data_IF_636321926801
#
_entry.id   IF_636321926801
#
_cell.length_a   1.000
_cell.length_b   1.000
_cell.length_c   1.000
_cell.angle_alpha   90.00
_cell.angle_beta   90.00
_cell.angle_gamma   90.00
#
_symmetry.space_group_name_H-M   'P 1'
#
loop_
_entity.id
_entity.type
_entity.pdbx_description
1 polymer ?
#
# COMPACT_ATOMS: atom_id res chain seq x y z
N UNK A 1 30.90 -52.06 -42.68
CA UNK A 1 29.64 -51.90 -42.40
C UNK A 1 29.75 -52.62 -41.16
N UNK A 2 29.87 -51.87 -39.92
CA UNK A 2 29.07 -50.64 -38.85
C UNK A 2 30.05 -50.17 -38.05
N UNK A 3 30.43 -48.75 -38.66
CA UNK A 3 31.32 -48.17 -37.36
C UNK A 3 31.21 -46.82 -37.74
N UNK A 4 29.96 -46.04 -39.08
CA UNK A 4 29.99 -45.03 -39.14
C UNK A 4 28.64 -44.39 -38.78
N UNK A 5 27.96 -44.62 -37.52
CA UNK A 5 26.22 -43.99 -37.65
C UNK A 5 25.49 -44.59 -36.29
N UNK A 6 26.62 -43.36 -35.28
CA UNK A 6 25.86 -42.78 -34.14
C UNK A 6 25.89 -41.58 -33.81
N UNK A 7 25.26 -40.41 -34.77
CA UNK A 7 24.56 -39.21 -34.48
C UNK A 7 23.47 -39.31 -33.49
N UNK A 8 23.14 -38.17 -32.56
CA UNK A 8 22.10 -37.98 -32.43
C UNK A 8 21.70 -38.30 -30.37
N UNK A 9 21.74 -37.53 -29.74
CA UNK A 9 21.38 -37.68 -28.23
C UNK A 9 21.76 -37.18 -27.29
N UNK A 10 22.25 -35.55 -27.23
CA UNK A 10 22.54 -34.56 -26.42
C UNK A 10 21.57 -33.73 -26.80
N UNK A 11 19.98 -34.02 -26.19
CA UNK A 11 19.01 -33.45 -25.64
C UNK A 11 18.80 -33.17 -24.09
N UNK A 12 19.11 -31.61 -23.48
CA UNK A 12 18.47 -32.23 -22.14
C UNK A 12 19.58 -30.77 -21.51
N UNK A 13 19.87 -30.28 -21.95
CA UNK A 13 20.22 -29.07 -21.00
C UNK A 13 18.84 -28.01 -20.75
N UNK A 14 18.46 -28.39 -19.37
CA UNK A 14 17.47 -27.24 -18.59
C UNK A 14 17.71 -25.87 -19.17
N UNK A 15 16.84 -25.75 -20.06
CA UNK A 15 16.69 -23.98 -20.12
C UNK A 15 16.13 -23.40 -19.34
N UNK A 16 17.02 -22.95 -18.23
CA UNK A 16 16.72 -22.10 -17.28
C UNK A 16 15.83 -21.22 -18.11
N UNK A 17 14.73 -20.76 -17.31
CA UNK A 17 14.20 -19.51 -17.53
C UNK A 17 14.99 -18.13 -16.84
N UNK A 18 15.40 -17.51 -17.73
CA UNK A 18 16.13 -15.88 -16.67
C UNK A 18 14.74 -15.81 -15.19
N UNK A 19 15.14 -16.08 -13.91
CA UNK A 19 14.39 -16.15 -13.10
C UNK A 19 15.06 -15.06 -12.03
N UNK A 20 15.66 -14.24 -13.20
CA UNK A 20 16.17 -12.99 -12.34
C UNK A 20 14.78 -11.41 -12.80
N UNK A 21 13.74 -12.13 -12.38
CA UNK A 21 12.93 -11.35 -11.54
C UNK A 21 13.66 -10.68 -10.27
N UNK A 22 14.86 -9.50 -10.27
CA UNK A 22 15.44 -9.55 -8.55
C UNK A 22 13.95 -9.39 -8.14
N UNK A 23 14.20 -9.89 -6.64
CA UNK A 23 13.28 -10.11 -5.87
C UNK A 23 14.06 -8.99 -4.80
N UNK A 24 14.15 -8.10 -5.57
CA UNK A 24 15.11 -6.76 -4.35
C UNK A 24 13.68 -5.66 -4.57
N UNK A 25 13.13 -5.75 -3.27
CA UNK A 25 11.99 -4.41 -3.47
C UNK A 25 12.10 -3.12 -4.28
N UNK A 26 11.95 -3.18 -5.30
CA UNK A 26 12.22 -1.86 -5.96
C UNK A 26 11.74 -0.34 -5.49
N UNK A 27 13.15 0.51 -5.07
CA UNK A 27 12.78 1.53 -4.09
C UNK A 27 12.24 3.18 -5.03
N UNK A 28 11.89 2.37 -5.87
CA UNK A 28 11.25 3.34 -7.16
C UNK A 28 9.78 3.68 -6.99
N UNK A 29 9.06 3.08 -6.27
CA UNK A 29 7.56 3.53 -6.23
C UNK A 29 7.38 4.91 -5.60
N UNK A 30 6.32 5.28 -5.97
CA UNK A 30 5.80 6.73 -5.97
C UNK A 30 4.24 6.74 -5.64
N UNK A 31 3.99 7.18 -4.83
CA UNK A 31 2.18 7.31 -3.83
C UNK A 31 2.05 9.18 -4.05
N UNK A 32 1.15 9.34 -5.34
CA UNK A 32 0.65 10.44 -5.39
C UNK A 32 -0.15 10.66 -4.25
N UNK A 33 -0.55 11.67 -3.91
CA UNK A 33 -1.76 12.02 -2.97
C UNK A 33 -2.51 13.23 -3.16
N UNK A 34 -3.71 12.92 -3.35
CA UNK A 34 -4.54 14.41 -4.09
C UNK A 34 -4.46 15.06 -2.88
N UNK A 35 -4.65 16.31 -3.24
CA UNK A 35 -5.20 17.96 -2.00
C UNK A 35 -6.37 17.35 -1.01
N UNK A 36 -7.35 16.76 -1.70
CA UNK A 36 -8.44 16.24 -0.92
C UNK A 36 -8.43 15.74 -0.09
N UNK A 37 -7.50 13.74 -0.44
CA UNK A 37 -7.05 13.49 0.60
C UNK A 37 -5.99 13.75 1.20
N UNK A 38 -5.00 14.44 1.57
CA UNK A 38 -4.09 15.33 2.11
C UNK A 38 -5.25 16.16 3.08
N UNK A 39 -6.09 17.22 2.88
CA UNK A 39 -7.08 17.63 3.60
C UNK A 39 -7.93 17.32 4.73
N UNK A 40 -8.55 16.26 3.84
CA UNK A 40 -9.12 15.11 5.23
C UNK A 40 -8.49 14.47 6.02
N UNK A 41 -7.27 14.04 5.38
CA UNK A 41 -6.78 13.02 6.52
C UNK A 41 -5.91 14.00 7.47
N UNK A 42 -5.39 15.24 7.01
CA UNK A 42 -4.98 15.91 8.27
C UNK A 42 -5.90 16.92 9.11
N UNK A 43 -7.18 17.17 8.72
CA UNK A 43 -9.07 17.42 9.34
C UNK A 43 -8.43 16.12 10.37
N UNK A 44 -8.96 14.89 9.73
CA UNK A 44 -9.08 13.88 10.74
C UNK A 44 -8.41 13.49 12.08
N UNK A 45 -6.69 13.39 11.40
CA UNK A 45 -5.92 13.28 12.69
C UNK A 45 -5.85 14.50 13.56
N UNK A 46 -6.15 15.64 12.80
CA UNK A 46 -6.05 17.05 14.27
C UNK A 46 -6.85 16.76 15.39
N UNK A 47 -8.89 16.18 14.74
CA UNK A 47 -9.74 16.08 15.65
C UNK A 47 -9.54 14.96 16.37
N UNK A 48 -8.45 13.87 16.19
CA UNK A 48 -8.32 12.63 16.73
C UNK A 48 -7.29 12.80 17.94
N UNK A 49 -6.66 14.27 18.32
CA UNK A 49 -5.76 13.95 19.14
C UNK A 49 -6.50 14.35 20.58
N UNK A 50 -5.71 13.67 21.79
CA UNK A 50 -4.65 13.01 21.67
C UNK A 50 -4.59 11.65 21.29
N UNK A 51 -5.92 11.25 20.95
CA UNK A 51 -6.03 9.79 20.09
C UNK A 51 -5.33 9.57 19.04
N UNK A 52 -4.98 8.25 18.51
CA UNK A 52 -4.66 7.87 17.11
C UNK A 52 -5.37 7.66 16.35
N UNK A 53 -5.81 8.27 15.08
CA UNK A 53 -6.76 7.63 14.56
C UNK A 53 -6.19 6.69 12.99
N UNK A 54 -7.48 5.98 12.24
CA UNK A 54 -7.00 5.37 11.23
C UNK A 54 -8.33 5.54 10.17
N UNK A 55 -7.63 5.18 8.80
CA UNK A 55 -8.37 5.56 7.93
C UNK A 55 -8.38 4.42 6.73
N UNK A 56 -9.32 4.33 5.49
CA UNK A 56 -8.88 4.10 4.03
C UNK A 56 -8.57 4.90 3.37
N UNK A 57 -7.70 4.64 2.22
CA UNK A 57 -7.20 5.06 1.21
C UNK A 57 -7.90 4.62 0.02
N UNK A 58 -8.56 5.29 -0.62
CA UNK A 58 -9.03 5.46 -2.03
C UNK A 58 -8.13 5.39 -3.44
N UNK A 59 -8.39 4.71 -4.29
CA UNK A 59 -7.53 5.21 -5.86
C UNK A 59 -7.41 4.21 -6.50
N UNK A 60 -5.81 4.14 -7.24
CA UNK A 60 -5.68 3.43 -8.27
C UNK A 60 -4.22 2.89 -8.53
N UNK A 61 -4.08 1.69 -8.80
CA UNK A 61 -2.94 1.33 -9.15
C UNK A 61 -2.31 1.85 -10.75
N UNK A 62 -1.91 2.70 -10.65
CA UNK A 62 -1.46 3.26 -11.94
C UNK A 62 -0.64 2.64 -12.82
N UNK A 63 0.17 2.27 -12.54
CA UNK A 63 0.88 1.18 -13.14
C UNK A 63 2.22 0.30 -11.99
N UNK A 64 2.98 -0.36 -12.52
CA UNK A 64 4.08 -1.04 -11.31
C UNK A 64 4.37 -0.15 -10.19
N UNK A 65 5.03 0.96 -10.49
CA UNK A 65 5.40 1.79 -9.21
C UNK A 65 4.52 2.79 -8.91
N UNK A 66 3.49 2.91 -9.73
CA UNK A 66 2.41 4.51 -9.45
C UNK A 66 0.92 4.16 -8.68
N UNK A 67 1.20 5.07 -7.31
CA UNK A 67 -0.46 4.69 -6.62
C UNK A 67 -1.09 5.66 -6.66
N UNK A 68 -2.10 6.63 -7.15
CA UNK A 68 -2.75 7.56 -7.50
C UNK A 68 -3.47 7.06 -6.28
N UNK A 69 -3.62 7.85 -5.09
CA UNK A 69 -4.74 8.31 -4.09
C UNK A 69 -5.54 9.75 -4.25
N UNK A 70 -6.74 9.01 -4.77
CA UNK A 70 -7.75 9.96 -4.81
C UNK A 70 -8.35 10.75 -3.62
N UNK A 71 -8.97 10.13 -2.88
CA UNK A 71 -10.12 9.91 -1.26
C UNK A 71 -9.54 8.99 -0.52
N UNK A 72 -9.95 9.80 0.90
CA UNK A 72 -9.92 9.09 1.98
C UNK A 72 -11.31 8.92 2.75
N UNK A 73 -11.04 8.19 3.63
CA UNK A 73 -12.08 8.17 4.42
C UNK A 73 -11.86 7.31 5.83
N UNK A 74 -11.74 8.77 6.97
CA UNK A 74 -11.82 7.85 8.63
C UNK A 74 -12.45 6.74 8.72
N UNK A 75 -12.16 5.83 9.55
CA UNK A 75 -12.53 4.27 9.80
C UNK A 75 -12.60 5.29 11.72
N UNK A 76 -13.98 4.66 12.21
CA UNK A 76 -14.46 4.45 13.29
C UNK A 76 -13.88 3.96 14.22
N UNK A 77 -13.16 3.87 15.52
CA UNK A 77 -11.97 3.50 16.19
C UNK A 77 -12.86 1.83 16.75
N UNK A 78 -14.54 1.82 16.42
CA UNK A 78 -15.35 0.50 16.68
C UNK A 78 -15.80 0.11 15.37
N UNK A 79 -15.23 -1.03 14.19
CA UNK A 79 -15.65 -1.22 13.40
C UNK A 79 -14.93 -1.92 12.02
N UNK A 80 -14.77 -3.19 12.20
CA UNK A 80 -14.12 -3.97 11.50
C UNK A 80 -14.34 -4.78 10.22
N UNK A 81 -15.99 -4.57 10.08
CA UNK A 81 -16.38 -5.62 9.01
C UNK A 81 -16.98 -4.45 8.32
N UNK A 82 -18.29 -3.30 8.51
CA UNK A 82 -19.43 -2.82 7.87
C UNK A 82 -18.94 -1.80 7.07
N UNK A 83 -17.40 -1.45 6.87
CA UNK A 83 -16.85 -0.61 6.00
C UNK A 83 -16.43 -0.07 4.47
N UNK A 84 -16.26 -1.75 3.99
CA UNK A 84 -16.09 -2.03 2.71
C UNK A 84 -17.59 -2.72 2.32
N UNK A 85 -18.47 -2.77 2.67
CA UNK A 85 -20.01 -2.84 2.84
C UNK A 85 -20.31 -1.23 2.69
N UNK A 86 -20.16 -0.29 3.63
CA UNK A 86 -21.06 0.84 2.95
C UNK A 86 -19.81 1.94 2.10
N UNK A 87 -18.57 1.32 1.65
CA UNK A 87 -18.17 2.16 0.31
C UNK A 87 -18.79 1.59 -0.54
N UNK A 88 -19.25 0.21 -0.78
CA UNK A 88 -19.71 -0.21 -2.08
C UNK A 88 -21.25 -0.06 -2.33
N UNK A 89 -21.66 1.16 -1.27
CA UNK A 89 -23.13 1.51 -1.27
C UNK A 89 -22.80 3.19 -1.72
N UNK A 90 -21.33 3.40 -1.73
CA UNK A 90 -21.33 5.07 -2.10
C UNK A 90 -21.49 5.49 -3.42
N UNK A 91 -21.62 4.16 -4.15
CA UNK A 91 -21.33 4.46 -5.79
C UNK A 91 -19.96 4.22 -6.27
N UNK A 92 -18.56 5.01 -5.27
CA UNK A 92 -17.36 4.91 -5.86
C UNK A 92 -16.49 3.73 -6.59
N UNK A 93 -16.35 3.69 -7.64
CA UNK A 93 -15.66 2.83 -8.49
C UNK A 93 -14.43 2.34 -7.73
N UNK A 94 -13.68 3.38 -7.06
CA UNK A 94 -12.24 3.20 -6.63
C UNK A 94 -11.86 2.31 -5.72
N UNK A 95 -11.36 1.47 -5.56
CA UNK A 95 -10.52 0.41 -4.91
C UNK A 95 -9.68 0.97 -3.69
N UNK A 96 -9.66 -0.05 -2.56
CA UNK A 96 -8.58 0.33 -1.44
C UNK A 96 -7.23 0.31 -1.98
N UNK A 97 -6.58 1.21 -1.69
CA UNK A 97 -5.47 1.32 -2.39
C UNK A 97 -4.31 1.00 -1.26
N UNK A 98 -4.94 1.30 -0.14
CA UNK A 98 -3.98 1.04 1.48
C UNK A 98 -5.25 2.20 2.36
N UNK A 99 -4.32 2.38 3.45
CA UNK A 99 -4.83 2.86 4.91
C UNK A 99 -4.00 3.77 5.17
N UNK A 100 -4.50 5.05 6.44
CA UNK A 100 -3.52 5.91 6.73
C UNK A 100 -3.96 5.67 8.61
N UNK A 101 -2.91 6.47 9.13
CA UNK A 101 -3.43 6.22 10.48
C UNK A 101 -2.06 7.64 10.87
N UNK A 102 -2.85 8.11 11.97
CA UNK A 102 -1.99 9.72 13.15
C UNK A 102 -0.82 8.81 13.90
N UNK A 103 0.07 9.34 13.86
CA UNK A 103 0.76 9.28 15.41
C UNK A 103 1.25 10.66 16.01
N UNK A 104 0.35 11.24 16.68
CA UNK A 104 0.38 12.68 17.60
C UNK A 104 1.77 13.05 18.10
N UNK A 105 2.81 14.05 17.97
CA UNK A 105 4.14 14.07 18.47
C UNK A 105 5.12 13.07 18.44
N UNK A 106 4.80 12.04 18.08
CA UNK A 106 5.55 10.83 17.65
C UNK A 106 6.67 10.88 16.55
N UNK A 107 5.93 11.24 15.72
CA UNK A 107 6.71 11.14 14.44
C UNK A 107 6.43 10.10 13.26
N UNK A 108 6.87 10.01 12.28
CA UNK A 108 6.33 8.88 11.18
C UNK A 108 7.12 7.37 11.22
N UNK A 109 6.40 6.62 11.50
CA UNK A 109 7.14 5.25 11.96
C UNK A 109 6.02 4.31 12.04
N UNK A 110 6.50 2.69 11.78
CA UNK A 110 5.17 1.85 12.12
C UNK A 110 5.74 1.26 13.35
N UNK A 111 5.16 0.89 14.38
CA UNK A 111 5.19 -0.17 15.58
C UNK A 111 4.77 -1.75 15.15
N UNK A 112 4.80 -2.32 16.12
CA UNK A 112 4.70 -3.78 16.00
C UNK A 112 3.26 -3.94 16.06
N UNK A 113 2.10 -2.87 16.04
CA UNK A 113 0.94 -3.15 15.90
C UNK A 113 0.55 -2.97 14.43
N UNK A 114 1.18 -1.92 14.03
CA UNK A 114 1.18 -1.27 12.66
C UNK A 114 1.36 -2.44 11.19
N UNK A 115 2.62 -3.12 11.82
CA UNK A 115 3.28 -3.45 11.18
C UNK A 115 2.52 -5.02 10.88
N UNK A 116 1.67 -5.85 12.24
CA UNK A 116 0.80 -6.31 12.13
C UNK A 116 -0.02 -6.58 11.03
N UNK A 117 -1.15 -4.84 11.31
CA UNK A 117 -2.36 -4.37 10.44
C UNK A 117 -1.72 -4.33 8.77
N UNK A 118 -0.79 -3.54 8.52
CA UNK A 118 0.06 -3.87 7.13
C UNK A 118 0.20 -5.31 6.60
N UNK A 119 0.59 -5.83 7.38
CA UNK A 119 0.67 -7.57 6.74
C UNK A 119 -0.46 -8.26 6.21
N UNK A 120 -1.93 -7.57 7.58
CA UNK A 120 -3.09 -7.65 6.95
C UNK A 120 -3.71 -7.23 5.70
N UNK A 121 -3.39 -6.01 5.41
CA UNK A 121 -3.92 -5.26 4.33
C UNK A 121 -3.30 -5.85 2.87
N UNK A 122 -1.37 -6.39 3.23
CA UNK A 122 -0.64 -7.02 2.51
C UNK A 122 -1.13 -8.30 1.78
N UNK A 123 -1.80 -8.87 2.26
CA UNK A 123 -2.65 -10.61 2.21
C UNK A 123 -3.91 -10.25 1.23
N UNK A 124 -4.39 -8.86 1.39
CA UNK A 124 -6.20 -8.47 0.46
C UNK A 124 -5.12 -8.20 -0.88
N UNK A 125 -4.13 -7.44 -1.11
CA UNK A 125 -3.53 -6.37 -1.99
C UNK A 125 -2.01 -6.65 -1.41
N UNK A 126 -0.90 -7.17 -2.45
CA UNK A 126 0.16 -7.23 -2.67
C UNK A 126 1.05 -5.75 -2.00
N UNK A 127 0.67 -4.62 -2.71
CA UNK A 127 0.69 -3.57 -3.41
C UNK A 127 -0.08 -2.32 -2.04
N UNK A 128 -0.74 -2.89 -0.62
CA UNK A 128 -1.48 -1.98 -0.22
C UNK A 128 -0.29 -0.81 0.63
N UNK A 129 -0.41 0.04 0.68
CA UNK A 129 0.42 1.29 1.66
C UNK A 129 -0.09 1.67 3.04
N UNK A 130 0.90 1.55 3.64
CA UNK A 130 0.44 2.36 4.80
C UNK A 130 1.05 3.80 5.19
N UNK A 131 0.17 4.78 5.45
CA UNK A 131 0.73 6.25 5.08
C UNK A 131 0.73 6.72 6.88
N UNK A 132 1.59 6.95 7.37
CA UNK A 132 1.56 8.03 8.54
C UNK A 132 1.57 9.56 9.11
N UNK A 133 0.77 10.20 9.79
CA UNK A 133 0.43 11.50 9.36
C UNK A 133 1.04 11.65 11.36
N UNK A 134 1.39 12.71 11.36
CA UNK A 134 1.93 13.28 12.53
C UNK A 134 1.16 14.49 12.55
N UNK A 135 -0.17 15.25 13.15
CA UNK A 135 -0.30 16.47 12.72
C UNK A 135 -0.32 17.16 14.06
N UNK A 136 0.42 16.87 14.94
CA UNK A 136 1.85 17.79 15.64
C UNK A 136 2.19 18.46 15.20
N UNK A 137 2.85 17.07 14.75
CA UNK A 137 4.55 18.10 13.95
C UNK A 137 4.36 18.31 12.81
N UNK A 138 3.43 18.69 11.90
CA UNK A 138 2.65 19.14 10.81
C UNK A 138 2.31 20.54 11.11
N UNK A 139 3.27 21.58 10.51
CA UNK A 139 3.14 22.75 10.99
C UNK A 139 3.16 23.49 9.58
N UNK A 140 2.91 25.45 9.62
CA UNK A 140 2.83 25.63 8.89
C UNK A 140 4.40 25.30 7.71
N UNK A 141 3.76 25.41 6.42
CA UNK A 141 5.22 25.12 5.68
C UNK A 141 6.13 23.33 5.78
N UNK A 142 5.47 22.74 6.42
CA UNK A 142 5.93 20.97 6.87
C UNK A 142 5.10 20.38 6.78
N UNK A 143 4.51 19.37 5.67
CA UNK A 143 3.61 18.30 6.71
C UNK A 143 4.81 17.21 6.83
N UNK A 144 4.47 16.69 7.79
CA UNK A 144 4.79 15.01 8.27
C UNK A 144 3.82 13.78 8.41
#
# INVERSE_FOLDING_TARGET
>A
MERLLRLTGLSGLPKGSPQDVLKHPDTCEILYVSSLALLKMLRHSRAGVPMEVMGLMLGEFVDDFTISVIDVFAMPQSGTTKMLEMLNRTGRAEMVVGWYHSHPGFGCWLSGVDIATQRSFEALSDRAVALVIDPIQSVKGKVL
#
